data_IF_115392613348
#
_entry.id   IF_115392613348
#
_cell.length_a   1.000
_cell.length_b   1.000
_cell.length_c   1.000
_cell.angle_alpha   90.00
_cell.angle_beta   90.00
_cell.angle_gamma   90.00
#
_symmetry.space_group_name_H-M   'P 1'
#
loop_
_entity.id
_entity.type
_entity.pdbx_description
1 polymer ?
#
# COMPACT_ATOMS: atom_id res chain seq x y z
N UNK A 1 7.78 -1.75 10.83
CA UNK A 1 8.81 -1.69 10.00
C UNK A 1 8.74 -0.50 9.41
N UNK A 2 10.07 -0.08 8.16
CA UNK A 2 10.26 1.03 7.36
C UNK A 2 9.26 2.05 6.78
N UNK A 3 7.49 1.05 6.31
CA UNK A 3 7.13 1.25 5.73
C UNK A 3 6.21 2.66 6.69
N UNK A 4 5.73 1.45 8.00
CA UNK A 4 5.27 2.55 8.89
C UNK A 4 5.83 4.11 9.51
N UNK A 5 7.08 3.99 9.95
CA UNK A 5 8.01 4.77 10.26
C UNK A 5 8.20 5.81 9.37
N UNK A 6 7.87 5.77 7.70
CA UNK A 6 7.43 6.91 6.58
C UNK A 6 6.22 7.58 6.77
N UNK A 7 5.78 6.49 6.86
CA UNK A 7 3.66 6.78 6.95
C UNK A 7 4.03 8.28 8.03
N UNK A 8 4.36 7.34 9.16
CA UNK A 8 4.36 8.34 10.76
C UNK A 8 2.78 8.93 10.56
N UNK A 9 1.92 7.96 11.01
CA UNK A 9 0.57 8.37 11.60
C UNK A 9 0.61 9.09 12.38
N UNK A 10 0.77 9.02 13.02
CA UNK A 10 0.61 10.00 14.40
C UNK A 10 1.13 11.71 14.55
N UNK A 11 1.89 11.78 13.41
CA UNK A 11 2.02 12.95 12.59
C UNK A 11 1.70 13.28 11.67
N UNK A 12 0.55 12.58 10.84
CA UNK A 12 -0.78 12.85 9.98
C UNK A 12 -1.25 13.81 10.75
N UNK A 13 -1.77 15.43 9.54
CA UNK A 13 -2.43 16.30 9.80
C UNK A 13 -3.76 16.02 9.54
N UNK A 14 -3.85 15.14 8.33
CA UNK A 14 -5.16 14.54 8.21
C UNK A 14 -5.62 12.68 8.55
N UNK A 15 -5.38 12.61 9.57
CA UNK A 15 -5.53 11.56 10.15
C UNK A 15 -7.06 10.45 9.84
N UNK A 16 -7.96 11.53 9.73
CA UNK A 16 -9.36 10.93 8.71
C UNK A 16 -9.37 10.53 7.84
N UNK A 17 -8.32 11.08 6.72
CA UNK A 17 -8.29 10.33 5.24
C UNK A 17 -7.63 9.68 5.48
N UNK A 18 -6.56 9.23 6.34
CA UNK A 18 -5.68 8.24 6.31
C UNK A 18 -6.68 6.98 6.60
N UNK A 19 -7.72 7.34 7.76
CA UNK A 19 -8.37 5.76 8.16
C UNK A 19 -9.64 5.42 7.29
N UNK A 20 -10.28 6.54 6.09
CA UNK A 20 -11.05 6.12 5.07
C UNK A 20 -10.37 5.59 4.06
N UNK A 21 -8.96 5.86 3.62
CA UNK A 21 -8.28 5.46 2.76
C UNK A 21 -7.27 4.75 2.34
N UNK A 22 -6.49 4.48 3.78
CA UNK A 22 -5.75 3.32 3.99
C UNK A 22 -6.24 2.35 4.35
N UNK A 23 -5.52 0.95 3.13
CA UNK A 23 -5.78 -0.48 4.15
C UNK A 23 -4.46 -1.01 4.36
N UNK A 24 -4.34 -1.77 4.92
CA UNK A 24 -3.14 -2.91 5.16
C UNK A 24 -3.18 -4.26 5.07
N UNK A 25 -2.47 -4.85 4.10
CA UNK A 25 -2.51 -6.11 4.84
C UNK A 25 -1.93 -6.59 5.40
N UNK A 26 -2.71 -7.90 6.28
CA UNK A 26 -2.16 -8.45 7.81
C UNK A 26 -2.21 -9.98 7.24
N UNK A 27 -1.65 -10.94 7.25
CA UNK A 27 -1.50 -12.39 7.32
C UNK A 27 -2.02 -13.21 8.30
N UNK A 28 -2.61 -12.42 9.38
CA UNK A 28 -3.77 -13.16 9.99
C UNK A 28 -4.85 -12.90 10.11
N UNK A 29 -5.00 -11.21 9.67
CA UNK A 29 -6.35 -10.20 9.96
C UNK A 29 -6.85 -10.63 8.34
N UNK A 30 -6.03 -10.51 7.28
CA UNK A 30 -6.28 -10.17 5.60
C UNK A 30 -6.09 -8.91 5.32
N UNK A 31 -7.38 -8.13 5.79
CA UNK A 31 -6.94 -6.55 5.38
C UNK A 31 -7.82 -5.88 6.77
N UNK A 32 -7.03 -5.10 7.36
CA UNK A 32 -7.46 -3.92 8.13
C UNK A 32 -7.27 -2.71 8.10
N UNK A 33 -7.74 -2.09 8.78
CA UNK A 33 -7.76 -0.38 8.78
C UNK A 33 -6.65 0.30 9.83
N UNK A 34 -6.23 1.15 9.63
CA UNK A 34 -5.37 1.92 10.85
C UNK A 34 -5.17 1.85 12.02
N UNK A 35 -6.60 1.82 12.78
CA UNK A 35 -6.66 1.62 13.51
C UNK A 35 -7.25 0.32 14.39
N UNK A 36 -7.76 -0.79 13.45
CA UNK A 36 -8.14 -1.47 13.81
C UNK A 36 -7.31 -2.52 15.00
N UNK A 37 -7.70 -2.59 15.90
CA UNK A 37 -7.34 -3.08 17.27
C UNK A 37 -6.94 -4.71 16.59
N UNK A 38 -5.66 -5.29 17.10
CA UNK A 38 -4.87 -6.41 16.48
C UNK A 38 -4.49 -7.33 18.15
N UNK A 39 -4.12 -8.43 17.87
CA UNK A 39 -3.29 -9.12 19.06
C UNK A 39 -1.48 -9.09 18.45
N UNK A 40 -0.52 -9.34 19.48
CA UNK A 40 0.39 -9.62 19.22
C UNK A 40 0.71 -11.17 18.12
N UNK A 41 1.18 -10.91 17.31
CA UNK A 41 1.51 -12.24 16.57
C UNK A 41 2.72 -12.23 15.83
N UNK A 42 3.15 -13.33 15.42
CA UNK A 42 4.20 -13.32 14.20
C UNK A 42 3.49 -14.47 12.92
N UNK A 43 3.16 -14.00 12.26
CA UNK A 43 2.66 -15.02 10.70
C UNK A 43 2.91 -14.21 9.62
N UNK A 44 3.28 -14.94 8.89
CA UNK A 44 3.81 -14.83 7.57
C UNK A 44 3.29 -15.16 5.78
N UNK A 45 3.15 -15.10 5.25
CA UNK A 45 2.34 -16.25 3.71
C UNK A 45 3.63 -17.16 3.46
N UNK A 46 4.99 -16.76 3.65
CA UNK A 46 5.74 -17.40 3.00
C UNK A 46 6.32 -18.66 4.06
N UNK A 47 5.56 -18.98 6.00
CA UNK A 47 5.21 -19.75 6.42
C UNK A 47 4.12 -20.71 6.53
N UNK A 48 2.85 -20.18 5.54
CA UNK A 48 1.76 -20.87 5.14
C UNK A 48 1.86 -20.44 3.82
N UNK A 49 2.06 -21.34 2.57
CA UNK A 49 1.25 -21.15 1.74
C UNK A 49 0.10 -20.94 1.09
N UNK A 50 -0.93 -21.88 1.90
CA UNK A 50 -2.57 -21.81 1.74
C UNK A 50 -3.10 -20.19 2.34
N UNK A 51 -2.48 -19.06 3.24
CA UNK A 51 -2.73 -18.62 3.81
C UNK A 51 -3.34 -16.85 2.92
N UNK A 52 -2.14 -17.34 1.47
CA UNK A 52 -2.69 -16.70 0.46
C UNK A 52 -4.18 -16.78 -0.53
N UNK A 53 -4.28 -18.59 -0.71
CA UNK A 53 -5.61 -18.36 -1.70
C UNK A 53 -6.45 -18.68 -0.21
N UNK A 54 -6.73 -18.75 1.15
CA UNK A 54 -7.40 -18.22 2.46
C UNK A 54 -7.53 -17.45 2.04
N UNK A 55 -6.77 -16.29 1.89
CA UNK A 55 -7.62 -14.83 2.03
C UNK A 55 -8.14 -14.17 0.64
N UNK A 56 -7.62 -14.67 -0.19
CA UNK A 56 -8.02 -14.03 -1.62
C UNK A 56 -9.44 -13.78 -1.69
N UNK A 57 -10.66 -14.22 -1.32
CA UNK A 57 -11.60 -14.27 -1.73
C UNK A 57 -12.42 -13.37 -0.83
N UNK A 58 -12.27 -13.50 0.49
CA UNK A 58 -12.57 -12.67 1.37
C UNK A 58 -12.21 -10.89 1.60
N UNK A 59 -10.63 -10.83 1.09
CA UNK A 59 -10.24 -9.63 0.63
C UNK A 59 -10.64 -9.12 -0.43
N UNK A 60 -11.04 -9.99 -1.54
CA UNK A 60 -11.53 -9.12 -2.59
C UNK A 60 -13.48 -8.36 -2.68
N UNK A 61 -13.86 -9.39 -1.56
CA UNK A 61 -15.31 -8.85 -1.22
C UNK A 61 -15.08 -7.94 -0.27
N UNK A 62 -14.01 -7.59 0.37
CA UNK A 62 -14.00 -6.29 1.52
C UNK A 62 -13.83 -5.29 0.19
N UNK A 63 -12.59 -5.32 -0.65
CA UNK A 63 -12.21 -4.07 -1.38
C UNK A 63 -13.16 -4.24 -2.53
N UNK A 64 -14.22 -4.78 -3.11
CA UNK A 64 -15.78 -4.40 -4.07
C UNK A 64 -16.34 -3.43 -3.17
N UNK A 65 -16.43 -3.43 -2.09
CA UNK A 65 -17.77 -2.84 -1.30
C UNK A 65 -16.83 -1.11 -0.77
N UNK A 66 -15.65 -1.61 -0.42
CA UNK A 66 -14.75 -0.11 -0.16
C UNK A 66 -14.84 0.99 -1.45
N UNK A 67 -14.44 -0.12 -2.39
CA UNK A 67 -14.17 0.48 -3.98
C UNK A 67 -15.13 1.25 -4.81
N UNK A 68 -16.55 0.98 -4.18
CA UNK A 68 -17.54 1.03 -5.12
C UNK A 68 -17.75 2.47 -5.57
N UNK A 69 -17.27 3.75 -4.79
CA UNK A 69 -17.29 4.89 -5.22
C UNK A 69 -16.16 5.62 -5.56
N UNK A 70 -14.69 4.50 -5.58
CA UNK A 70 -13.18 5.08 -6.44
C UNK A 70 -12.81 4.77 -7.76
N UNK A 71 -12.56 5.48 -8.32
CA UNK A 71 -11.82 4.88 -9.45
C UNK A 71 -10.79 4.06 -9.85
N UNK A 72 -9.66 4.33 -8.94
CA UNK A 72 -8.13 3.96 -8.18
C UNK A 72 -8.01 3.62 -6.86
N UNK A 73 -7.29 1.82 -7.35
CA UNK A 73 -6.24 1.37 -6.14
C UNK A 73 -5.07 1.79 -6.13
N UNK A 74 -4.42 2.64 -5.17
CA UNK A 74 -3.45 2.48 -5.34
C UNK A 74 -2.52 0.95 -4.38
N UNK A 75 -2.10 0.58 -5.21
CA UNK A 75 -1.36 -0.84 -4.31
C UNK A 75 0.25 0.05 -3.89
N UNK A 76 0.27 -0.08 -3.15
CA UNK A 76 1.64 0.13 -2.22
C UNK A 76 2.56 -1.33 -1.62
N UNK A 77 1.63 -2.02 -1.65
CA UNK A 77 1.88 -3.49 -0.63
C UNK A 77 3.22 -4.38 -1.30
N UNK A 78 3.86 -5.22 -0.41
CA UNK A 78 4.69 -6.02 -0.89
C UNK A 78 4.38 -6.90 -2.06
N UNK A 79 4.98 -7.27 -3.15
CA UNK A 79 4.37 -8.07 -4.02
C UNK A 79 3.70 -9.37 -4.11
N UNK A 80 4.13 -10.03 -2.39
CA UNK A 80 3.29 -11.34 -1.80
C UNK A 80 2.38 -10.83 -1.15
N UNK A 81 2.06 -9.87 -1.02
CA UNK A 81 0.63 -8.86 -0.29
C UNK A 81 -0.47 -8.64 -1.69
N UNK A 82 0.40 -8.00 -2.68
CA UNK A 82 -0.13 -7.73 -4.05
C UNK A 82 -0.59 -8.62 -4.40
N UNK A 83 -0.57 -10.11 -4.32
CA UNK A 83 -1.03 -11.50 -4.67
C UNK A 83 -2.67 -11.74 -4.34
N UNK A 84 -3.02 -11.20 -2.83
CA UNK A 84 -4.60 -10.95 -2.95
C UNK A 84 -5.55 -10.40 -3.32
N UNK A 85 -4.71 -9.64 -4.33
CA UNK A 85 -5.52 -8.84 -5.41
C UNK A 85 -6.08 -9.04 -6.14
N UNK A 86 -7.06 -9.26 -6.83
CA UNK A 86 -7.80 -9.58 -7.91
C UNK A 86 -8.46 -8.48 -8.97
N UNK A 87 -7.45 -7.96 -9.95
CA UNK A 87 -8.09 -6.94 -10.72
C UNK A 87 -9.07 -7.23 -11.90
N UNK A 88 -8.95 -7.88 -12.43
CA UNK A 88 -10.29 -9.16 -12.91
C UNK A 88 -11.85 -9.11 -12.42
N UNK A 89 -11.63 -9.58 -10.83
CA UNK A 89 -12.87 -8.99 -9.78
C UNK A 89 -13.15 -7.54 -9.65
N UNK A 90 -12.08 -6.96 -9.04
CA UNK A 90 -12.38 -5.32 -8.55
C UNK A 90 -12.88 -4.12 -9.97
N UNK A 91 -12.98 -4.47 -10.91
CA UNK A 91 -13.29 -3.89 -12.31
C UNK A 91 -12.57 -2.56 -11.56
N UNK A 92 -11.75 -2.25 -11.56
CA UNK A 92 -11.04 -0.93 -11.04
C UNK A 92 -9.68 -0.44 -11.77
N UNK A 93 -9.26 0.65 -12.15
CA UNK A 93 -7.75 0.86 -11.77
C UNK A 93 -6.80 1.07 -11.22
N UNK A 94 -6.00 -0.25 -11.15
CA UNK A 94 -4.72 -0.65 -10.13
C UNK A 94 -3.68 0.05 -10.70
N UNK A 95 -3.07 1.17 -9.49
CA UNK A 95 -1.67 1.46 -9.38
C UNK A 95 -0.36 0.99 -8.81
N UNK A 96 0.37 0.72 -9.80
CA UNK A 96 1.35 -0.43 -8.27
C UNK A 96 2.69 0.66 -8.47
N UNK A 97 2.96 1.77 -7.79
CA UNK A 97 4.21 2.30 -8.08
C UNK A 97 5.35 1.44 -7.30
N UNK A 98 6.79 1.72 -8.55
CA UNK A 98 8.14 1.17 -8.22
C UNK A 98 8.62 2.02 -7.73
N UNK A 99 9.39 1.85 -6.62
CA UNK A 99 10.86 2.39 -5.83
C UNK A 99 12.00 1.92 -6.51
N UNK A 100 12.86 3.01 -6.79
CA UNK A 100 14.50 2.50 -7.29
C UNK A 100 15.03 3.01 -6.93
N UNK A 101 16.66 2.71 -6.16
CA UNK A 101 17.49 3.40 -5.30
C UNK A 101 18.90 3.10 -6.50
N UNK A 102 19.97 4.03 -7.27
CA UNK A 102 20.30 4.04 -7.89
C UNK A 102 20.35 3.24 -9.29
N UNK A 103 18.72 3.32 -10.23
CA UNK A 103 18.52 2.16 -10.82
C UNK A 103 18.06 0.69 -10.02
N UNK A 104 18.58 0.32 -8.94
CA UNK A 104 18.06 -0.74 -8.36
C UNK A 104 16.90 -0.57 -7.32
N UNK A 105 15.89 -2.12 -7.27
CA UNK A 105 14.91 -2.77 -6.17
C UNK A 105 15.78 -2.68 -5.11
N UNK A 106 15.60 -1.76 -3.95
CA UNK A 106 16.40 -1.89 -2.42
C UNK A 106 15.18 -2.27 -1.65
N UNK A 107 15.01 -3.15 -0.91
CA UNK A 107 14.14 -3.84 -0.29
C UNK A 107 13.15 -2.70 1.24
N UNK A 108 14.87 -1.88 1.98
CA UNK A 108 14.66 -1.37 2.82
C UNK A 108 14.31 -0.19 2.13
N UNK A 109 14.80 0.57 1.07
CA UNK A 109 14.17 2.03 0.17
C UNK A 109 13.21 2.06 0.11
N UNK A 110 12.38 0.79 -0.74
CA UNK A 110 11.15 0.90 -1.09
C UNK A 110 10.24 0.55 -0.14
N UNK A 111 10.32 -0.15 0.39
CA UNK A 111 9.20 -0.09 1.85
C UNK A 111 9.39 1.17 2.08
N UNK A 112 10.29 1.96 2.23
CA UNK A 112 10.22 3.26 2.99
C UNK A 112 9.21 4.15 1.94
N UNK A 113 9.42 4.31 0.94
CA UNK A 113 8.95 5.30 -0.33
C UNK A 113 7.63 5.07 -0.37
N UNK A 114 7.35 3.50 -0.27
CA UNK A 114 5.63 3.29 -0.10
C UNK A 114 4.98 4.13 1.61
N UNK A 115 5.76 3.70 2.50
CA UNK A 115 5.10 4.71 3.72
C UNK A 115 4.97 5.75 2.99
N UNK A 116 6.31 6.44 2.62
CA UNK A 116 6.18 7.95 2.19
C UNK A 116 5.13 8.51 0.57
N UNK A 117 4.66 7.27 0.23
CA UNK A 117 3.73 7.58 -1.40
C UNK A 117 2.59 7.58 -0.53
N UNK A 118 2.32 6.81 0.35
CA UNK A 118 0.70 6.93 1.43
C UNK A 118 1.00 7.99 1.78
N UNK A 119 2.00 8.72 2.61
CA UNK A 119 1.80 9.93 3.69
C UNK A 119 1.32 11.33 2.31
N UNK A 120 2.43 11.35 1.42
CA UNK A 120 2.04 12.32 0.12
C UNK A 120 0.52 12.66 0.43
N UNK A 121 0.13 11.30 -0.08
CA UNK A 121 -1.34 10.77 -1.26
C UNK A 121 -2.61 11.61 -0.01
N UNK A 122 -2.28 11.05 1.18
CA UNK A 122 -2.92 11.32 2.46
C UNK A 122 -2.97 12.74 2.59
N UNK A 123 -1.59 13.72 2.89
CA UNK A 123 -1.90 14.86 3.16
C UNK A 123 -1.59 15.87 1.81
N UNK A 124 -1.81 15.22 0.89
CA UNK A 124 -2.30 16.13 -0.19
C UNK A 124 -3.59 15.39 -1.30
N UNK A 125 -4.78 15.92 -0.65
CA UNK A 125 -5.62 15.17 -1.32
C UNK A 125 -6.43 15.61 -2.98
N UNK A 126 -5.23 16.55 -3.53
CA UNK A 126 -5.33 17.14 -5.05
C UNK A 126 -4.32 16.62 -5.60
N UNK A 127 -3.47 15.81 -5.37
CA UNK A 127 -1.77 15.20 -5.39
C UNK A 127 -2.56 13.68 -6.34
N UNK A 128 -1.61 13.70 -7.58
CA UNK A 128 -1.62 12.35 -7.92
C UNK A 128 -0.28 11.37 -7.44
N UNK A 129 -0.15 10.49 -7.88
CA UNK A 129 0.99 9.56 -7.54
C UNK A 129 2.11 9.93 -8.44
N UNK A 130 2.41 11.01 -9.55
CA UNK A 130 3.36 11.45 -10.28
C UNK A 130 4.04 12.59 -10.03
N UNK A 131 3.38 13.22 -9.03
CA UNK A 131 3.60 14.57 -8.25
C UNK A 131 4.44 13.93 -7.18
N UNK A 132 4.58 12.85 -6.45
CA UNK A 132 5.34 12.26 -5.40
C UNK A 132 6.88 12.51 -6.00
N UNK A 133 7.50 13.18 -4.92
CA UNK A 133 9.07 14.18 -4.74
C UNK A 133 9.50 14.14 -3.34
N UNK A 134 9.08 13.40 -2.32
CA UNK A 134 9.49 13.25 -1.01
C UNK A 134 11.09 12.57 -1.05
N UNK A 135 11.72 12.46 -0.28
CA UNK A 135 12.82 12.53 -0.35
C UNK A 135 14.15 12.16 -1.64
N UNK A 136 14.19 13.09 -2.48
CA UNK A 136 14.87 13.27 -3.55
C UNK A 136 14.21 11.98 -5.01
N UNK A 137 13.10 11.41 -5.07
CA UNK A 137 12.16 10.50 -5.74
C UNK A 137 12.07 11.47 -6.20
N UNK A 138 12.02 10.91 -7.92
CA UNK A 138 11.69 11.58 -9.10
C UNK A 138 11.15 10.32 -10.19
N UNK A 139 10.03 10.67 -10.42
CA UNK A 139 9.18 10.13 -11.51
C UNK A 139 10.25 9.80 -12.96
N UNK A 140 10.13 8.49 -13.86
CA UNK A 140 10.36 8.57 -14.88
C UNK A 140 9.77 7.51 -15.58
N UNK A 141 8.32 7.84 -15.37
CA UNK A 141 7.39 7.33 -16.36
C UNK A 141 6.99 6.36 -15.54
N UNK A 142 5.65 5.43 -16.15
CA UNK A 142 4.77 4.38 -15.47
C UNK A 142 4.99 3.96 -14.36
N UNK A 143 4.63 4.83 -13.28
CA UNK A 143 4.21 5.09 -11.99
C UNK A 143 6.09 4.39 -11.39
N UNK A 144 7.50 3.97 -12.06
CA UNK A 144 8.12 4.17 -11.56
C UNK A 144 9.02 5.41 -11.03
N UNK A 145 9.35 5.73 -9.44
CA UNK A 145 10.38 6.57 -8.92
C UNK A 145 11.38 5.85 -8.76
N UNK A 146 12.84 7.57 -8.94
CA UNK A 146 13.94 6.47 -8.64
C UNK A 146 14.72 7.20 -7.63
N UNK A 147 15.69 7.32 -7.05
CA UNK A 147 16.73 8.55 -6.67
C UNK A 147 17.89 7.77 -6.51
N UNK A 148 19.20 8.81 -6.57
CA UNK A 148 20.38 8.14 -7.23
C UNK A 148 20.71 7.99 -5.45
#
# INVERSE_FOLDING_TARGET
GPAFKALDYESLTNKQRADESLLIGDAYYGLIEPLTQIHHYRLDFSMNSKLLSFWKDSVNEVLKKKLIHKSVLIDLSSEEYSQLLDPESLSITIIRPTFLNSGKLVSFHAKRARGLMARFLIENPQKKVEDFNLEGYLHVGNYVFTKD
#
